data_IF_926109451190
#
_entry.id   IF_926109451190
#
_cell.length_a   1.000
_cell.length_b   1.000
_cell.length_c   1.000
_cell.angle_alpha   90.00
_cell.angle_beta   90.00
_cell.angle_gamma   90.00
#
_symmetry.space_group_name_H-M   'P 1'
#
loop_
_entity.id
_entity.type
_entity.pdbx_description
1 polymer ?
#
# COMPACT_ATOMS: atom_id res chain seq x y z
N UNK A 1 16.84 -19.13 -11.70
CA UNK A 1 16.65 -18.15 -11.37
C UNK A 1 15.99 -18.21 -9.77
N UNK A 2 16.68 -17.08 -8.72
CA UNK A 2 15.79 -16.51 -7.62
C UNK A 2 14.38 -16.25 -7.95
N UNK A 3 12.97 -16.83 -6.75
CA UNK A 3 11.94 -15.82 -7.15
C UNK A 3 12.63 -14.61 -6.07
N UNK A 4 12.51 -13.52 -6.49
CA UNK A 4 12.36 -12.23 -5.82
C UNK A 4 11.51 -12.09 -4.81
N UNK A 5 11.68 -11.85 -3.08
CA UNK A 5 10.47 -11.39 -2.71
C UNK A 5 9.70 -10.00 -3.16
N UNK A 6 8.82 -9.54 -3.32
CA UNK A 6 8.27 -7.97 -3.21
C UNK A 6 8.65 -7.45 -1.39
N UNK A 7 9.05 -6.72 -1.96
CA UNK A 7 9.45 -5.67 -0.47
C UNK A 7 9.01 -4.29 -0.81
N UNK A 8 8.28 -3.54 0.04
CA UNK A 8 7.92 -2.51 0.09
C UNK A 8 7.99 -1.60 1.07
N UNK A 9 8.67 -0.75 0.71
CA UNK A 9 9.35 0.49 1.46
C UNK A 9 8.23 1.12 2.17
N UNK A 10 8.16 0.69 3.82
CA UNK A 10 6.67 1.09 4.42
C UNK A 10 6.43 2.83 4.79
N UNK A 11 7.55 3.11 4.70
CA UNK A 11 7.65 4.66 4.79
C UNK A 11 7.48 5.30 3.42
N UNK A 12 8.07 4.69 2.68
CA UNK A 12 8.09 5.81 1.03
C UNK A 12 6.37 5.36 0.48
N UNK A 13 6.48 4.17 0.95
CA UNK A 13 4.51 4.27 0.60
C UNK A 13 4.02 5.23 0.90
N UNK A 14 3.82 5.04 2.43
CA UNK A 14 3.12 5.99 3.07
C UNK A 14 2.60 7.32 3.03
N UNK A 15 4.77 7.91 2.82
CA UNK A 15 4.35 9.04 2.53
C UNK A 15 3.49 8.99 0.80
N UNK A 16 4.11 8.56 -0.22
CA UNK A 16 3.50 8.97 -1.43
C UNK A 16 1.87 8.66 -1.34
N UNK A 17 1.33 7.36 -0.33
CA UNK A 17 -0.13 7.83 -0.23
C UNK A 17 -0.56 9.41 0.04
N UNK A 18 0.02 9.62 1.15
CA UNK A 18 -0.68 10.94 1.88
C UNK A 18 0.13 12.07 0.62
N UNK A 19 1.11 12.00 0.50
CA UNK A 19 1.25 12.79 -1.02
C UNK A 19 0.03 13.46 -1.93
N UNK A 20 -0.48 12.32 -2.48
CA UNK A 20 -1.53 12.35 -3.04
C UNK A 20 -2.98 12.59 -2.44
N UNK A 21 -3.11 12.32 -1.42
CA UNK A 21 -4.33 12.41 -0.66
C UNK A 21 -4.67 13.90 0.02
N UNK A 22 -5.64 14.70 -0.30
CA UNK A 22 -6.65 16.14 0.14
C UNK A 22 -7.20 15.95 0.97
N UNK A 23 -7.34 16.59 2.27
CA UNK A 23 -8.36 16.57 2.92
C UNK A 23 -9.17 17.84 2.49
N UNK A 24 -10.52 17.70 2.16
CA UNK A 24 -11.05 18.58 2.05
C UNK A 24 -11.29 19.44 3.43
N UNK A 25 -10.82 20.15 4.20
CA UNK A 25 -10.97 21.28 5.32
C UNK A 25 -10.29 22.22 5.20
N UNK A 26 -10.28 22.98 6.19
CA UNK A 26 -9.76 24.75 6.49
C UNK A 26 -9.13 24.20 7.93
N UNK A 27 -9.83 23.34 8.65
CA UNK A 27 -9.11 22.88 9.74
C UNK A 27 -7.60 22.38 9.98
N UNK A 28 -6.41 23.16 10.14
CA UNK A 28 -5.76 22.46 10.51
C UNK A 28 -5.05 21.21 11.05
N UNK A 29 -5.87 21.34 12.31
CA UNK A 29 -5.66 19.95 13.08
C UNK A 29 -6.04 19.18 12.28
N UNK A 30 -7.47 18.99 12.11
CA UNK A 30 -7.92 17.97 11.06
C UNK A 30 -7.16 17.83 10.19
N UNK A 31 -6.84 18.48 9.22
CA UNK A 31 -5.85 18.15 7.81
C UNK A 31 -4.33 17.16 8.90
N UNK A 32 -4.04 17.83 9.97
CA UNK A 32 -2.75 16.86 9.96
C UNK A 32 -3.36 15.08 10.63
N UNK A 33 -4.32 15.34 11.30
CA UNK A 33 -5.08 14.43 12.21
C UNK A 33 -5.00 13.07 10.73
N UNK A 34 -5.48 13.79 9.93
CA UNK A 34 -6.25 12.82 8.27
C UNK A 34 -5.02 12.22 7.78
N UNK A 35 -4.32 12.89 7.63
CA UNK A 35 -3.02 12.57 6.87
C UNK A 35 -2.09 11.59 7.98
N UNK A 36 -1.87 11.52 9.08
CA UNK A 36 -1.19 11.09 10.22
C UNK A 36 -1.91 9.84 10.14
N UNK A 37 -3.50 9.25 10.56
CA UNK A 37 -3.98 8.35 10.16
C UNK A 37 -4.07 7.54 9.11
N UNK A 38 -3.80 8.21 8.05
CA UNK A 38 -3.51 7.41 6.61
C UNK A 38 -2.29 7.22 6.70
N UNK A 39 -1.73 7.86 6.70
CA UNK A 39 -0.21 7.56 6.64
C UNK A 39 0.16 6.40 7.89
N UNK A 40 -0.24 6.12 8.77
CA UNK A 40 -0.27 5.22 9.87
C UNK A 40 -0.55 3.69 9.26
N UNK A 41 -1.90 3.85 8.51
CA UNK A 41 -2.70 2.86 8.07
C UNK A 41 -1.65 2.16 6.96
N UNK A 42 -1.38 3.26 5.53
CA UNK A 42 -0.74 3.02 4.84
C UNK A 42 0.50 1.99 5.74
N UNK A 43 1.22 2.64 6.10
CA UNK A 43 3.17 2.03 6.54
C UNK A 43 2.22 0.77 7.37
N UNK A 44 1.70 0.34 8.03
CA UNK A 44 0.81 -0.94 8.88
C UNK A 44 0.41 -1.64 7.64
N UNK A 45 -0.08 -1.85 6.61
CA UNK A 45 -0.62 -2.24 5.51
C UNK A 45 0.45 -2.65 4.78
N UNK A 46 1.47 -1.82 4.43
CA UNK A 46 2.86 -2.13 3.56
C UNK A 46 3.63 -2.98 4.55
N UNK A 47 3.64 -2.93 6.29
CA UNK A 47 4.24 -4.00 6.70
C UNK A 47 3.59 -5.57 6.84
N UNK A 48 2.40 -5.30 6.91
CA UNK A 48 1.79 -6.65 6.91
C UNK A 48 1.83 -7.76 5.19
N UNK A 49 1.80 -6.14 4.37
CA UNK A 49 2.71 -7.07 3.53
C UNK A 49 3.10 -7.88 3.14
N UNK A 50 4.49 -7.13 3.62
CA UNK A 50 5.72 -7.20 3.63
C UNK A 50 6.08 -8.64 4.82
N UNK A 51 5.21 -8.71 5.40
CA UNK A 51 5.59 -10.12 6.52
C UNK A 51 4.44 -11.27 5.64
N UNK A 52 3.47 -10.81 5.08
CA UNK A 52 2.96 -12.32 4.45
C UNK A 52 3.83 -12.90 2.86
N UNK A 53 4.11 -11.65 2.31
CA UNK A 53 5.22 -12.40 1.27
C UNK A 53 6.67 -12.52 1.85
N UNK A 54 7.36 -12.06 3.28
CA UNK A 54 8.17 -13.36 3.81
C UNK A 54 7.36 -14.47 4.52
N UNK A 55 6.56 -14.75 4.71
CA UNK A 55 6.15 -16.23 5.28
C UNK A 55 5.56 -17.03 3.93
N UNK A 56 6.29 -17.04 3.16
CA UNK A 56 5.95 -18.31 1.89
C UNK A 56 5.17 -17.25 0.90
N UNK A 57 5.61 -16.37 0.43
CA UNK A 57 4.95 -15.73 -0.71
C UNK A 57 3.12 -15.46 -0.73
N UNK A 58 2.88 -15.76 0.44
CA UNK A 58 0.99 -15.89 0.64
C UNK A 58 0.36 -15.18 -0.16
N UNK A 59 0.64 -13.93 -0.52
CA UNK A 59 -0.11 -12.65 -1.42
C UNK A 59 -0.37 -13.16 -2.13
N UNK A 60 1.40 -13.43 -3.50
CA UNK A 60 1.43 -13.88 -4.40
C UNK A 60 0.80 -15.07 -4.97
N UNK A 61 0.42 -15.89 -3.84
CA UNK A 61 -0.04 -17.32 -4.34
C UNK A 61 -1.73 -17.37 -4.09
N UNK A 62 -2.40 -15.88 -3.67
CA UNK A 62 -3.94 -15.84 -3.41
C UNK A 62 -4.22 -15.44 -4.23
N UNK A 63 -5.25 -16.14 -4.61
CA UNK A 63 -6.12 -16.06 -5.82
C UNK A 63 -6.75 -14.76 -6.21
N UNK A 64 -7.39 -13.96 -5.10
CA UNK A 64 -7.96 -12.92 -5.00
C UNK A 64 -6.88 -11.19 -5.37
N UNK A 65 -6.14 -11.92 -4.61
CA UNK A 65 -4.82 -11.05 -5.28
C UNK A 65 -3.99 -10.73 -6.14
N UNK A 66 -4.05 -11.61 -6.73
CA UNK A 66 -3.81 -12.16 -7.87
C UNK A 66 -4.37 -11.58 -8.99
N UNK A 67 -5.87 -11.32 -8.96
CA UNK A 67 -6.94 -11.04 -9.90
C UNK A 67 -7.05 -9.52 -9.27
N UNK A 68 -6.47 -8.87 -8.34
CA UNK A 68 -6.73 -7.56 -7.79
C UNK A 68 -5.84 -6.78 -8.93
N UNK A 69 -4.20 -7.84 -8.83
CA UNK A 69 -3.08 -7.27 -9.65
C UNK A 69 -3.52 -7.62 -11.25
N UNK A 70 -3.97 -8.37 -11.57
CA UNK A 70 -4.41 -8.68 -12.89
C UNK A 70 -5.15 -7.50 -13.18
N UNK A 71 -6.16 -6.71 -12.71
CA UNK A 71 -6.99 -6.00 -12.90
C UNK A 71 -6.55 -4.52 -12.91
N UNK A 72 -5.45 -4.22 -12.00
CA UNK A 72 -4.52 -3.15 -12.23
C UNK A 72 -3.84 -2.80 -13.06
N UNK A 73 -3.26 -4.18 -13.77
CA UNK A 73 -2.51 -4.04 -14.95
C UNK A 73 -3.33 -3.81 -15.84
N UNK A 74 -4.26 -4.62 -16.29
CA UNK A 74 -5.14 -3.68 -17.62
C UNK A 74 -5.42 -2.61 -17.27
N UNK A 75 -6.06 -1.98 -16.06
CA UNK A 75 -6.50 -0.44 -16.03
C UNK A 75 -5.10 0.19 -16.34
N UNK A 76 -3.53 -0.34 -16.59
CA UNK A 76 -2.70 0.74 -16.43
C UNK A 76 -2.57 0.24 -18.06
N UNK A 77 -2.59 -0.73 -18.19
CA UNK A 77 -2.19 -1.07 -20.48
C UNK A 77 -3.30 -0.81 -20.90
N UNK A 78 -4.59 -0.01 -20.40
CA UNK A 78 -6.07 -0.02 -20.71
C UNK A 78 -5.75 1.29 -21.40
#
# INVERSE_FOLDING_TARGET
MAVNKIKINSEKFAYKVINNYQVESTDKERIAKEHLALFLQSYLLAEEFNHLEDDKFKLSKDPEFKKMMLAMNKNING
#
